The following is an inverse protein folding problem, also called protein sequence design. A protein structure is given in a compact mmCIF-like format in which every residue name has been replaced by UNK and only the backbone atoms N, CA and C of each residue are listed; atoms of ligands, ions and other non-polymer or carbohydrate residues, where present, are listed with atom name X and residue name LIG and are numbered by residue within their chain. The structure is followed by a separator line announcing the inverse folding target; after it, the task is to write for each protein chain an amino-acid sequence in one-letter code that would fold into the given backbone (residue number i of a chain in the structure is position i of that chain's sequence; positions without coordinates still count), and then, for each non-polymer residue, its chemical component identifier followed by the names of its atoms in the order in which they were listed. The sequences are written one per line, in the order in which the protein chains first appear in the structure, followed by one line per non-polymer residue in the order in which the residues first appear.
data_IF_004061957522
#
_entry.id   IF_004061957522
#
_cell.length_a   1.000
_cell.length_b   1.000
_cell.length_c   1.000
_cell.angle_alpha   90.00
_cell.angle_beta   90.00
_cell.angle_gamma   90.00
#
_symmetry.space_group_name_H-M   'P 1'
#
loop_
_entity.id
_entity.type
_entity.pdbx_description
1 polymer ?
#
# COMPACT_ATOMS: atom_id res chain seq x y z
N UNK A 1 15.88 26.24 27.61
CA UNK A 1 15.26 26.44 26.17
C UNK A 1 16.68 25.27 25.61
N UNK A 2 16.10 24.26 25.26
CA UNK A 2 16.81 23.37 24.24
C UNK A 2 16.02 21.95 23.67
N UNK A 3 15.18 22.36 23.19
CA UNK A 3 14.58 21.13 21.42
C UNK A 3 14.07 20.18 22.47
N UNK A 4 13.02 20.39 22.77
CA UNK A 4 11.71 19.28 22.55
C UNK A 4 10.90 19.28 21.20
N UNK A 5 11.59 19.15 20.15
CA UNK A 5 11.43 18.97 19.16
C UNK A 5 12.79 17.90 18.57
N UNK A 6 12.36 16.94 19.25
CA UNK A 6 12.71 15.38 19.11
C UNK A 6 11.88 15.45 17.70
N UNK A 7 12.44 15.64 16.53
CA UNK A 7 11.92 15.49 15.11
C UNK A 7 10.98 14.04 15.10
N UNK A 8 9.22 14.18 15.77
CA UNK A 8 8.89 13.03 15.52
C UNK A 8 8.52 12.55 13.91
N UNK A 9 9.54 11.87 13.95
CA UNK A 9 10.07 11.13 12.49
C UNK A 9 8.22 10.64 12.17
N UNK A 10 7.39 11.28 11.50
CA UNK A 10 6.29 10.32 11.13
C UNK A 10 6.62 9.42 10.23
N UNK A 11 5.92 8.05 10.67
CA UNK A 11 6.15 7.17 10.09
C UNK A 11 4.88 6.98 9.44
N UNK A 12 5.28 7.37 8.23
CA UNK A 12 4.21 6.95 7.16
C UNK A 12 3.48 5.94 6.70
N UNK A 13 4.79 5.03 6.58
CA UNK A 13 4.63 3.70 5.91
C UNK A 13 3.29 2.67 6.92
N UNK A 14 3.10 3.28 8.00
CA UNK A 14 1.37 2.11 8.50
C UNK A 14 0.45 3.06 8.30
N UNK A 15 0.52 4.44 8.13
CA UNK A 15 -0.68 5.44 8.01
C UNK A 15 -0.58 4.98 6.94
N UNK A 16 0.16 4.93 5.68
CA UNK A 16 -0.10 4.44 3.96
C UNK A 16 -0.86 3.28 4.17
N UNK A 17 -0.66 2.04 4.61
CA UNK A 17 -0.76 0.54 5.17
C UNK A 17 -2.42 1.02 5.31
N UNK A 18 -2.68 1.21 6.68
CA UNK A 18 -4.26 1.82 7.28
C UNK A 18 -5.19 2.70 6.07
N UNK A 19 -4.54 3.62 5.37
CA UNK A 19 -5.29 4.53 4.25
C UNK A 19 -5.64 3.81 3.00
N UNK A 20 -3.94 2.64 2.27
CA UNK A 20 -5.15 1.81 1.46
C UNK A 20 -5.72 0.71 1.24
N UNK A 21 -5.57 -0.37 2.81
CA UNK A 21 -7.06 -1.19 3.18
C UNK A 21 -8.05 -0.39 3.63
N UNK A 22 -8.19 0.70 3.94
CA UNK A 22 -9.52 1.66 4.04
C UNK A 22 -10.48 1.57 2.66
N UNK A 23 -9.26 2.16 1.68
CA UNK A 23 -9.67 2.72 0.46
C UNK A 23 -10.44 1.49 -0.26
N UNK A 24 -10.21 0.34 -0.01
CA UNK A 24 -10.07 -0.64 -0.91
C UNK A 24 -10.66 -1.99 -0.08
N UNK A 25 -11.16 -1.44 1.35
CA UNK A 25 -12.26 -2.16 1.71
C UNK A 25 -13.41 -3.32 1.70
N UNK A 26 -14.06 -2.08 0.90
CA UNK A 26 -15.42 -3.10 -0.11
C UNK A 26 -14.82 -4.38 -0.97
N UNK A 27 -14.02 -4.00 -1.73
CA UNK A 27 -13.15 -5.19 -2.31
C UNK A 27 -12.05 -6.25 -1.62
N UNK A 28 -12.05 -6.05 -0.42
CA UNK A 28 -10.99 -6.75 0.65
C UNK A 28 -11.01 -8.25 0.01
N UNK A 29 -11.94 -9.18 0.10
CA UNK A 29 -12.24 -10.39 -0.61
C UNK A 29 -11.92 -11.02 -1.97
N UNK A 30 -12.00 -9.75 -3.07
CA UNK A 30 -10.85 -9.77 -4.42
C UNK A 30 -9.96 -9.44 -4.28
N UNK A 31 -9.09 -9.04 -3.18
CA UNK A 31 -7.69 -8.31 -3.21
C UNK A 31 -6.66 -8.83 -2.10
N UNK A 32 -5.76 -9.05 -2.11
CA UNK A 32 -4.95 -9.36 -1.60
C UNK A 32 -3.68 -8.47 -1.30
N UNK A 33 -3.07 -8.38 0.44
CA UNK A 33 -2.08 -7.04 0.55
C UNK A 33 -0.89 -7.66 0.90
N UNK A 34 0.07 -7.49 0.84
CA UNK A 34 1.26 -8.18 0.85
C UNK A 34 1.89 -7.15 1.22
N UNK A 35 2.33 -6.65 3.00
CA UNK A 35 3.39 -5.97 3.04
C UNK A 35 5.23 -6.25 3.58
N UNK A 36 5.87 -5.09 2.86
CA UNK A 36 7.41 -5.05 2.74
C UNK A 36 7.83 -6.89 1.71
N UNK A 37 7.04 -6.02 0.53
CA UNK A 37 7.24 -7.53 -0.84
C UNK A 37 8.67 -7.40 -1.28
N UNK A 38 9.30 -8.87 -1.50
CA UNK A 38 10.36 -8.44 -1.77
C UNK A 38 10.38 -9.24 -3.71
N UNK A 39 10.18 -8.39 -4.61
CA UNK A 39 9.86 -8.84 -5.87
C UNK A 39 10.59 -9.84 -6.55
N UNK A 40 12.32 -9.64 -6.06
CA UNK A 40 13.12 -10.41 -6.64
C UNK A 40 14.13 -11.25 -5.26
N UNK A 41 15.11 -12.24 -5.65
CA UNK A 41 16.13 -12.33 -4.30
C UNK A 41 16.38 -11.74 -3.51
N UNK A 42 16.76 -10.53 -3.71
CA UNK A 42 16.97 -9.09 -3.47
C UNK A 42 17.36 -8.24 -4.41
N UNK A 43 17.97 -6.72 -4.12
CA UNK A 43 17.65 -6.07 -3.51
C UNK A 43 16.62 -5.24 -3.46
N UNK A 44 15.34 -5.37 -4.10
CA UNK A 44 14.11 -4.21 -3.93
C UNK A 44 12.96 -5.32 -3.27
N UNK A 45 12.78 -4.36 -2.38
CA UNK A 45 11.68 -4.71 -1.01
C UNK A 45 10.90 -3.03 -1.45
N UNK A 46 9.55 -3.78 -1.82
CA UNK A 46 8.32 -3.07 -1.71
C UNK A 46 7.81 -2.65 -0.20
N UNK A 47 6.80 -1.95 -0.11
CA UNK A 47 6.42 -1.63 0.78
C UNK A 47 4.91 -2.28 1.00
N UNK A 48 4.31 -1.65 -0.23
CA UNK A 48 2.84 -2.86 -0.39
C UNK A 48 2.81 -3.02 -1.76
N UNK A 49 2.26 -4.17 -2.16
CA UNK A 49 1.48 -5.29 -2.91
C UNK A 49 0.65 -5.27 -2.39
N UNK A 50 -0.50 -5.27 -3.73
CA UNK A 50 -1.95 -5.58 -3.74
C UNK A 50 -2.19 -6.09 -5.18
N UNK A 51 -2.40 -7.79 -5.40
CA UNK A 51 -3.31 -8.32 -6.07
C UNK A 51 -4.76 -8.66 -6.40
N UNK A 52 -4.64 -8.30 -7.25
CA UNK A 52 -6.33 -8.29 -7.72
C UNK A 52 -6.21 -10.55 -8.31
N UNK A 53 -6.84 -11.19 -7.40
CA UNK A 53 -7.52 -11.94 -7.72
C UNK A 53 -8.23 -12.14 -9.12
N UNK A 54 -9.02 -11.93 -9.09
CA UNK A 54 -10.04 -11.20 -10.11
C UNK A 54 -9.54 -10.24 -11.05
N UNK A 55 -9.48 -11.01 -12.60
CA UNK A 55 -8.95 -9.42 -13.39
C UNK A 55 -10.62 -8.66 -13.57
N UNK A 56 -11.45 -9.03 -13.98
CA UNK A 56 -12.64 -8.66 -14.49
C UNK A 56 -13.53 -7.59 -13.06
N UNK A 57 -12.80 -7.62 -12.03
CA UNK A 57 -13.50 -7.01 -10.73
C UNK A 57 -13.18 -5.64 -10.86
N UNK A 58 -13.96 -4.47 -11.40
CA UNK A 58 -14.12 -3.00 -11.24
C UNK A 58 -14.13 -2.62 -9.83
N UNK A 59 -12.99 -2.35 -8.86
CA UNK A 59 -12.81 -1.64 -7.56
C UNK A 59 -13.09 -0.20 -7.90
N UNK A 60 -14.85 0.03 -6.72
CA UNK A 60 -15.33 0.86 -6.76
C UNK A 60 -15.11 2.15 -6.56
N UNK A 61 -13.64 2.26 -6.17
CA UNK A 61 -13.36 2.91 -5.21
C UNK A 61 -12.38 4.63 -6.26
N UNK A 62 -11.71 5.27 -5.05
CA UNK A 62 -11.22 6.48 -6.09
C UNK A 62 -9.65 6.11 -6.70
N UNK A 63 -9.39 5.26 -6.09
CA UNK A 63 -7.89 4.44 -6.95
C UNK A 63 -8.18 3.32 -7.29
N UNK A 64 -9.19 2.33 -7.24
CA UNK A 64 -9.71 1.20 -7.83
C UNK A 64 -9.38 1.36 -9.74
N UNK A 65 -10.37 2.54 -10.15
CA UNK A 65 -9.82 2.35 -11.61
C UNK A 65 -9.08 2.80 -12.20
N UNK A 66 -8.04 3.00 -11.58
CA UNK A 66 -6.46 2.98 -12.36
C UNK A 66 -5.73 1.66 -11.90
N UNK A 67 -5.90 0.67 -10.81
CA UNK A 67 -5.40 -0.15 -10.60
C UNK A 67 -5.57 -1.62 -11.58
N UNK A 68 -4.46 -2.27 -12.16
CA UNK A 68 -4.87 -3.21 -12.83
C UNK A 68 -4.16 -4.62 -11.89
N UNK A 69 -4.29 -5.74 -12.89
CA UNK A 69 -4.41 -7.16 -11.91
C UNK A 69 -3.20 -7.19 -10.98
N UNK A 70 -1.97 -6.50 -11.48
CA UNK A 70 -0.66 -6.56 -9.96
C UNK A 70 -0.24 -4.64 -10.14
N UNK A 71 -0.35 -4.38 -8.94
CA UNK A 71 -0.34 -2.88 -8.34
C UNK A 71 1.43 -3.15 -7.71
N UNK A 72 2.08 -2.43 -7.74
CA UNK A 72 2.90 -1.83 -6.80
C UNK A 72 2.62 -0.20 -6.29
N UNK A 73 3.13 -0.29 -5.29
CA UNK A 73 3.15 1.12 -4.78
C UNK A 73 3.81 1.44 -3.32
N UNK A 74 4.89 2.29 -3.64
CA UNK A 74 6.36 3.02 -3.12
C UNK A 74 5.76 4.18 -2.33
N UNK A 75 6.10 4.36 -0.91
CA UNK A 75 6.15 5.52 -0.49
C UNK A 75 7.72 5.95 -0.46
N UNK A 76 8.05 7.04 -1.15
CA UNK A 76 9.37 7.98 -1.44
C UNK A 76 9.36 8.56 0.12
N UNK A 77 10.07 8.91 0.94
CA UNK A 77 10.76 9.74 1.97
C UNK A 77 10.75 10.83 1.20
#
# INVERSE_FOLDING_TARGET
MTDILETVSIKWHPGFYGAAELEFLSNKDALEFQREFNLSKEPIRMDLLIIKKLADIRTKNELGHIFKKFNVIEFSR
#
